data_IF_010261074448
#
_entry.id   IF_010261074448
#
_cell.length_a   1.000
_cell.length_b   1.000
_cell.length_c   1.000
_cell.angle_alpha   90.00
_cell.angle_beta   90.00
_cell.angle_gamma   90.00
#
_symmetry.space_group_name_H-M   'P 1'
#
loop_
_entity.id
_entity.type
_entity.pdbx_description
1 polymer ?
#
# COMPACT_ATOMS: atom_id res chain seq x y z
N UNK A 1 6.72 3.01 16.50
CA UNK A 1 5.71 4.36 16.93
C UNK A 1 6.09 4.54 18.26
N UNK A 2 6.39 5.10 19.06
CA UNK A 2 5.98 5.31 20.93
C UNK A 2 4.50 5.18 21.40
N UNK A 3 3.95 5.25 21.77
CA UNK A 3 2.28 5.63 22.34
C UNK A 3 2.85 5.64 23.96
N UNK A 4 1.62 6.12 24.45
CA UNK A 4 1.43 6.19 25.99
C UNK A 4 -0.01 5.83 25.94
N UNK A 5 0.16 5.11 27.06
CA UNK A 5 -1.35 4.18 27.51
C UNK A 5 -2.04 4.63 28.74
N UNK A 6 -3.31 4.44 29.13
CA UNK A 6 -3.95 4.52 30.29
C UNK A 6 -4.84 3.67 30.35
N UNK A 7 -4.74 2.91 31.92
CA UNK A 7 -5.58 1.56 32.22
C UNK A 7 -7.14 2.20 32.15
N UNK A 8 -8.21 0.82 32.17
CA UNK A 8 -9.72 1.40 32.57
C UNK A 8 -9.91 0.51 33.07
N UNK A 9 -10.99 0.42 33.60
CA UNK A 9 -11.84 -0.61 34.11
C UNK A 9 -12.98 -1.25 32.70
N UNK A 10 -12.35 -2.10 32.15
CA UNK A 10 -13.50 -2.92 31.70
C UNK A 10 -14.95 -2.81 31.47
N UNK A 11 -16.01 -2.81 31.36
CA UNK A 11 -17.49 -3.40 31.04
C UNK A 11 -17.51 -4.73 31.76
N UNK A 12 -17.03 -5.47 30.15
CA UNK A 12 -17.23 -7.05 30.32
C UNK A 12 -15.85 -7.39 30.34
N UNK A 13 -15.07 -8.18 30.63
CA UNK A 13 -14.03 -9.07 30.86
C UNK A 13 -13.98 -10.19 29.36
N UNK A 14 -14.90 -10.60 28.74
CA UNK A 14 -15.18 -11.22 28.21
C UNK A 14 -14.54 -10.70 26.31
N UNK A 15 -14.75 -9.26 26.71
CA UNK A 15 -14.25 -8.60 25.27
C UNK A 15 -13.21 -8.00 25.52
N UNK A 16 -12.45 -8.61 26.52
CA UNK A 16 -10.72 -8.40 26.32
C UNK A 16 -9.77 -9.64 25.31
N UNK A 17 -10.93 -10.26 24.77
CA UNK A 17 -10.08 -11.51 23.85
C UNK A 17 -10.13 -10.97 22.48
N UNK A 18 -8.38 -11.22 21.84
CA UNK A 18 -8.07 -10.91 20.50
C UNK A 18 -8.48 -12.23 19.80
N UNK A 19 -9.12 -11.59 18.22
CA UNK A 19 -9.51 -12.30 16.98
C UNK A 19 -8.46 -12.70 16.54
N UNK A 20 -7.82 -13.08 15.91
CA UNK A 20 -6.10 -13.05 15.29
C UNK A 20 -6.76 -13.54 13.57
N UNK A 21 -7.44 -12.64 13.36
CA UNK A 21 -7.71 -13.02 11.91
C UNK A 21 -6.73 -12.66 10.76
N UNK A 22 -5.72 -11.81 11.17
CA UNK A 22 -4.70 -11.37 10.11
C UNK A 22 -3.60 -12.11 10.57
N UNK A 23 -2.84 -12.24 9.28
CA UNK A 23 -1.92 -13.47 9.15
C UNK A 23 -2.19 -14.93 9.16
N UNK A 24 -3.26 -15.42 9.44
CA UNK A 24 -3.24 -16.95 9.13
C UNK A 24 -3.58 -17.92 8.12
N UNK A 25 -2.99 -19.06 8.15
CA UNK A 25 -2.73 -19.24 7.08
C UNK A 25 -4.56 -19.77 6.58
N UNK A 26 -4.61 -20.00 5.26
CA UNK A 26 -5.98 -20.08 4.84
C UNK A 26 -6.60 -21.48 5.30
N UNK A 27 -8.21 -21.79 5.97
CA UNK A 27 -8.61 -22.49 6.39
C UNK A 27 -8.32 -22.87 8.05
N UNK A 28 -7.27 -21.99 8.78
CA UNK A 28 -7.43 -22.38 9.60
C UNK A 28 -8.36 -21.55 10.59
N UNK A 29 -8.97 -22.46 11.94
CA UNK A 29 -9.34 -21.62 12.80
C UNK A 29 -8.96 -20.35 13.60
N UNK A 30 -9.97 -19.35 13.57
CA UNK A 30 -9.22 -17.80 13.67
C UNK A 30 -8.26 -17.80 15.47
N UNK A 31 -7.38 -18.35 15.95
CA UNK A 31 -6.88 -18.06 17.15
C UNK A 31 -6.98 -16.38 18.27
N UNK A 32 -7.80 -17.05 19.07
CA UNK A 32 -7.84 -16.12 20.23
C UNK A 32 -6.92 -15.88 21.34
N UNK A 33 -6.55 -14.68 21.98
CA UNK A 33 -5.67 -14.39 22.42
C UNK A 33 -5.69 -13.57 23.55
N UNK A 34 -5.43 -13.90 25.13
CA UNK A 34 -5.87 -12.45 26.17
C UNK A 34 -5.38 -11.35 25.97
N UNK A 35 -6.18 -10.04 26.23
CA UNK A 35 -5.47 -9.13 25.96
C UNK A 35 -5.59 -8.25 27.64
N UNK A 36 -5.33 -6.74 27.53
CA UNK A 36 -5.49 -6.07 28.56
C UNK A 36 -5.91 -4.97 28.55
N UNK A 37 -6.32 -4.31 29.60
CA UNK A 37 -7.34 -3.68 29.29
C UNK A 37 -6.73 -2.03 29.79
N UNK A 38 -6.49 -1.61 28.33
CA UNK A 38 -5.50 -0.16 28.20
C UNK A 38 -6.06 0.11 27.02
N UNK A 39 -6.25 1.77 27.00
CA UNK A 39 -6.32 2.21 25.67
C UNK A 39 -4.74 3.59 25.64
N UNK A 40 -5.41 3.86 24.11
CA UNK A 40 -4.27 5.26 23.83
C UNK A 40 -4.63 6.52 24.66
N UNK A 41 -3.59 7.50 25.32
CA UNK A 41 -3.90 8.61 26.26
C UNK A 41 -4.02 9.55 25.11
N UNK A 42 -5.23 10.19 25.19
CA UNK A 42 -5.83 11.43 24.56
C UNK A 42 -4.38 12.21 23.75
N UNK A 43 -4.04 12.42 22.79
CA UNK A 43 -3.17 13.22 21.88
C UNK A 43 -1.75 12.30 22.11
N UNK A 44 -1.57 11.18 22.04
CA UNK A 44 -0.53 10.45 22.09
C UNK A 44 -0.35 9.93 20.52
N UNK A 45 -1.43 10.33 19.82
CA UNK A 45 -1.55 9.86 18.39
C UNK A 45 -1.83 11.45 17.60
N UNK A 46 -1.03 11.72 16.92
CA UNK A 46 -1.35 13.27 16.12
C UNK A 46 -1.22 12.63 14.65
N UNK A 47 -1.66 13.51 13.01
CA UNK A 47 -1.50 13.58 12.45
C UNK A 47 0.23 13.25 11.97
N UNK A 48 1.02 14.27 12.44
CA UNK A 48 2.19 14.11 12.21
C UNK A 48 2.86 13.17 12.55
N UNK A 49 2.67 12.77 13.50
CA UNK A 49 2.95 11.19 13.82
C UNK A 49 2.70 10.13 13.23
N UNK A 50 1.70 10.10 12.65
CA UNK A 50 1.14 8.32 11.78
C UNK A 50 1.54 8.79 10.76
N UNK A 51 2.32 10.04 10.19
CA UNK A 51 2.67 10.50 9.23
C UNK A 51 4.59 10.20 9.32
N UNK A 52 5.08 10.25 9.98
CA UNK A 52 6.32 10.81 10.26
C UNK A 52 6.38 8.74 10.01
N UNK A 53 5.78 8.23 11.06
CA UNK A 53 6.07 6.55 11.10
C UNK A 53 5.63 5.90 9.49
N UNK A 54 4.83 6.72 8.88
CA UNK A 54 4.31 6.05 7.27
C UNK A 54 5.36 6.35 6.43
N UNK A 55 5.63 7.62 6.79
CA UNK A 55 7.00 7.69 5.72
C UNK A 55 8.28 7.39 6.10
N UNK A 56 8.95 6.82 7.51
CA UNK A 56 10.07 6.13 7.37
C UNK A 56 9.69 4.30 7.09
N UNK A 57 8.03 3.61 7.27
CA UNK A 57 7.62 2.57 6.91
C UNK A 57 7.75 2.25 5.70
N UNK A 58 7.26 3.54 4.91
CA UNK A 58 7.74 3.36 3.12
C UNK A 58 9.17 3.34 2.61
N UNK A 59 10.25 4.12 3.07
CA UNK A 59 11.34 3.52 3.08
C UNK A 59 11.99 2.30 3.21
N UNK A 60 10.99 1.66 4.28
CA UNK A 60 11.85 0.24 4.81
C UNK A 60 11.32 -1.05 4.06
N UNK A 61 9.89 -0.29 3.66
CA UNK A 61 9.29 -1.59 2.76
C UNK A 61 10.18 -1.28 1.03
N UNK A 62 10.02 -0.47 0.88
CA UNK A 62 11.03 -0.15 -0.69
C UNK A 62 12.05 -1.12 -0.69
N UNK A 63 12.55 -1.16 0.36
CA UNK A 63 14.32 -1.39 0.99
C UNK A 63 14.13 -2.92 0.78
N UNK A 64 13.18 -3.43 1.36
CA UNK A 64 12.47 -4.64 1.73
C UNK A 64 12.32 -5.53 0.30
N UNK A 65 11.31 -4.66 -0.53
CA UNK A 65 10.95 -5.57 -1.85
C UNK A 65 11.72 -5.43 -2.81
N UNK A 66 13.08 -4.13 -2.86
CA UNK A 66 14.21 -4.41 -3.46
C UNK A 66 15.03 -5.24 -3.29
N UNK A 67 15.31 -5.81 -1.79
CA UNK A 67 16.04 -7.25 -1.39
C UNK A 67 15.45 -8.26 -1.85
N UNK A 68 14.04 -8.12 -1.69
CA UNK A 68 13.32 -9.62 -2.17
C UNK A 68 13.81 -10.02 -3.41
N UNK A 69 14.06 -11.65 -3.56
CA UNK A 69 14.84 -12.53 -4.72
C UNK A 69 13.92 -12.78 -5.29
N UNK A 70 12.68 -12.66 -5.04
CA UNK A 70 11.64 -13.34 -5.44
C UNK A 70 11.56 -13.23 -7.53
N UNK A 71 10.96 -13.62 -8.13
CA UNK A 71 10.90 -13.79 -9.54
C UNK A 71 9.81 -13.01 -9.57
N UNK A 72 8.88 -12.44 -9.06
CA UNK A 72 7.59 -11.84 -8.70
C UNK A 72 8.22 -10.41 -7.72
N UNK A 73 7.07 -9.71 -8.70
CA UNK A 73 6.96 -8.37 -8.23
C UNK A 73 8.29 -7.04 -8.13
N UNK A 74 9.23 -7.54 -9.44
CA UNK A 74 10.42 -6.71 -10.23
C UNK A 74 10.00 -5.60 -10.28
N UNK A 75 9.37 -5.33 -11.23
CA UNK A 75 8.77 -3.78 -11.78
C UNK A 75 8.17 -2.71 -10.61
N UNK A 76 6.95 -3.18 -9.94
CA UNK A 76 6.70 -2.88 -8.83
C UNK A 76 7.89 -2.44 -7.65
N UNK A 77 8.86 -3.11 -7.49
CA UNK A 77 10.10 -2.85 -6.68
C UNK A 77 10.49 -1.95 -7.18
N UNK A 78 11.13 -2.47 -8.64
CA UNK A 78 11.52 -0.95 -8.81
C UNK A 78 11.72 0.47 -9.00
N UNK A 79 9.98 0.32 -9.13
CA UNK A 79 9.42 1.78 -9.44
C UNK A 79 9.10 2.60 -7.55
N UNK A 80 8.60 1.41 -7.13
CA UNK A 80 8.75 1.48 -5.56
C UNK A 80 10.16 2.54 -4.86
N UNK A 81 10.96 1.75 -5.22
CA UNK A 81 12.51 2.27 -5.11
C UNK A 81 12.94 3.47 -5.66
N UNK A 82 12.65 3.68 -6.91
CA UNK A 82 13.03 4.57 -7.66
C UNK A 82 11.70 6.03 -6.81
N UNK A 83 10.50 5.97 -6.78
CA UNK A 83 9.69 6.92 -6.50
C UNK A 83 10.41 7.30 -4.39
N UNK A 84 11.10 6.04 -3.46
CA UNK A 84 11.38 6.19 -2.80
C UNK A 84 12.47 6.97 -2.49
N UNK A 85 13.57 6.58 -3.33
CA UNK A 85 14.78 7.37 -3.73
C UNK A 85 14.76 9.25 -4.06
N UNK A 86 13.55 9.37 -4.98
CA UNK A 86 13.20 10.75 -4.90
C UNK A 86 12.49 11.47 -4.48
N UNK A 87 11.85 10.74 -3.18
CA UNK A 87 11.05 11.48 -2.25
C UNK A 87 12.03 11.91 -1.25
N UNK A 88 12.92 11.44 -1.00
CA UNK A 88 14.02 11.76 0.27
C UNK A 88 15.12 12.45 0.06
N UNK A 89 14.83 13.48 1.41
CA UNK A 89 16.10 14.24 1.51
C UNK A 89 17.40 14.15 1.22
N UNK A 90 17.49 13.06 1.07
CA UNK A 90 19.19 11.89 1.16
C UNK A 90 19.83 12.45 -0.94
N UNK A 91 18.67 12.57 -1.57
CA UNK A 91 19.00 12.57 -3.14
C UNK A 91 19.95 13.92 -3.63
N UNK A 92 20.98 13.71 -3.96
CA UNK A 92 21.60 14.61 -4.53
C UNK A 92 22.33 15.16 -5.75
N UNK A 93 20.91 14.33 -6.41
CA UNK A 93 20.28 14.69 -8.08
C UNK A 93 19.41 15.96 -8.02
N UNK A 94 19.23 16.53 -9.48
CA UNK A 94 18.27 17.26 -9.54
C UNK A 94 16.95 16.69 -9.22
N UNK A 95 16.26 17.89 -8.96
CA UNK A 95 14.44 17.66 -7.67
C UNK A 95 13.83 17.10 -9.32
N UNK A 96 12.88 15.95 -9.08
CA UNK A 96 12.05 16.32 -10.14
C UNK A 96 10.90 16.89 -9.40
N UNK A 97 9.88 17.74 -10.43
CA UNK A 97 8.46 18.00 -9.79
C UNK A 97 7.07 17.21 -9.82
N UNK A 98 6.64 17.49 -8.43
CA UNK A 98 5.58 17.11 -7.57
C UNK A 98 5.88 16.10 -6.99
N UNK A 99 7.09 15.61 -7.07
CA UNK A 99 7.45 14.66 -5.52
C UNK A 99 6.63 14.80 -4.42
N UNK A 100 6.13 15.42 -4.08
CA UNK A 100 5.56 16.04 -2.80
C UNK A 100 3.91 15.23 -2.87
N UNK A 101 3.33 14.59 -4.31
CA UNK A 101 2.29 14.30 -4.26
C UNK A 101 2.65 12.29 -3.81
N UNK A 102 4.00 12.53 -4.68
CA UNK A 102 4.17 10.63 -4.87
C UNK A 102 4.53 10.43 -3.36
N UNK A 103 5.22 11.46 -2.38
CA UNK A 103 5.46 11.12 -1.06
C UNK A 103 3.90 11.06 -0.22
N UNK A 104 3.02 11.31 -0.72
CA UNK A 104 1.59 11.45 0.05
C UNK A 104 1.31 10.03 -0.63
N UNK A 105 1.30 9.72 -2.03
CA UNK A 105 1.07 7.77 -2.39
C UNK A 105 1.74 7.04 -1.87
N UNK A 106 2.89 7.08 -1.31
CA UNK A 106 3.75 6.52 -0.87
C UNK A 106 3.88 6.26 0.83
N UNK A 107 3.40 6.77 1.36
CA UNK A 107 2.74 6.99 2.86
C UNK A 107 0.99 6.49 3.05
N UNK A 108 0.04 6.73 1.98
CA UNK A 108 -1.25 6.07 1.74
C UNK A 108 -0.60 4.29 1.72
N UNK A 109 0.05 4.01 0.67
CA UNK A 109 0.73 2.88 0.45
C UNK A 109 1.37 2.24 2.02
N UNK A 110 2.03 3.25 2.09
CA UNK A 110 2.90 2.21 3.85
C UNK A 110 1.28 1.93 5.01
N UNK A 111 0.70 3.02 5.15
CA UNK A 111 -0.40 2.68 5.94
C UNK A 111 -1.30 1.28 5.49
N UNK A 112 -1.83 1.43 4.26
CA UNK A 112 -2.66 -0.30 3.78
C UNK A 112 -1.64 -1.12 3.97
N UNK A 113 -0.12 -1.23 4.16
CA UNK A 113 0.43 -2.43 4.10
C UNK A 113 0.62 -2.84 5.74
N UNK A 114 0.41 -1.85 6.68
CA UNK A 114 -0.21 -2.37 8.05
C UNK A 114 -1.20 -3.50 8.73
N UNK A 115 -2.20 -3.23 7.72
CA UNK A 115 -3.01 -3.61 7.75
C UNK A 115 -3.31 -5.00 7.02
N UNK A 116 -2.04 -5.46 6.18
CA UNK A 116 -2.35 -6.97 5.53
C UNK A 116 -0.92 -6.86 5.83
N UNK A 117 0.30 -6.66 5.72
CA UNK A 117 1.36 -7.50 6.03
C UNK A 117 2.21 -7.32 7.23
N UNK A 118 2.11 -6.16 7.94
CA UNK A 118 2.86 -5.86 9.30
C UNK A 118 2.06 -5.52 10.57
N UNK A 119 1.38 -6.25 11.78
CA UNK A 119 -0.09 -6.39 11.85
C UNK A 119 0.77 -5.49 13.29
N UNK A 120 0.53 -4.59 13.77
CA UNK A 120 0.79 -4.09 15.13
C UNK A 120 1.16 -5.03 15.96
N UNK A 121 2.50 -4.69 16.63
CA UNK A 121 3.41 -5.58 17.62
C UNK A 121 3.61 -4.97 18.57
N UNK A 122 4.08 -4.81 20.03
CA UNK A 122 4.98 -4.24 20.60
C UNK A 122 6.38 -4.99 20.13
N UNK A 123 7.25 -3.53 20.36
CA UNK A 123 8.58 -3.70 20.23
C UNK A 123 9.32 -4.28 21.65
N UNK A 124 9.07 -3.08 22.58
CA UNK A 124 9.39 -2.33 23.75
C UNK A 124 7.76 -2.66 24.86
N UNK A 125 8.19 -2.57 25.80
CA UNK A 125 6.84 -2.20 27.10
C UNK A 125 6.01 -3.09 27.12
N UNK A 126 6.27 -4.41 26.79
CA UNK A 126 4.78 -5.33 27.02
C UNK A 126 4.45 -5.83 28.22
N UNK A 127 5.11 -6.06 28.48
CA UNK A 127 5.50 -6.18 30.27
C UNK A 127 4.78 -5.63 31.24
N UNK A 128 4.97 -4.25 30.94
CA UNK A 128 4.29 -2.91 31.67
C UNK A 128 2.82 -2.92 31.24
N UNK A 129 2.64 -3.59 31.16
CA UNK A 129 1.33 -3.68 30.55
C UNK A 129 0.39 -5.05 30.62
N UNK A 130 1.17 -6.17 31.05
CA UNK A 130 0.57 -7.11 31.18
C UNK A 130 0.26 -7.79 30.02
N UNK A 131 1.49 -7.83 28.58
CA UNK A 131 1.15 -8.09 27.55
C UNK A 131 2.38 -8.98 27.09
N UNK A 132 2.31 -10.68 26.90
CA UNK A 132 3.44 -11.38 26.18
C UNK A 132 3.58 -11.70 25.37
N UNK A 133 4.62 -12.29 24.65
CA UNK A 133 5.08 -13.28 23.37
C UNK A 133 4.13 -14.36 23.57
N UNK A 134 3.52 -14.19 22.10
CA UNK A 134 2.54 -15.22 21.46
C UNK A 134 3.29 -16.58 21.53
N UNK A 135 2.64 -17.64 21.93
CA UNK A 135 2.72 -18.75 21.38
C UNK A 135 2.39 -19.69 20.51
N UNK A 136 1.83 -19.23 19.49
CA UNK A 136 0.69 -19.40 18.39
C UNK A 136 1.86 -19.79 17.29
N UNK A 137 1.47 -21.10 16.84
CA UNK A 137 2.58 -21.22 15.97
C UNK A 137 2.16 -20.22 14.72
N UNK A 138 3.13 -19.82 13.34
CA UNK A 138 2.97 -19.30 12.04
C UNK A 138 3.67 -17.87 12.48
N UNK A 139 2.85 -16.94 11.70
CA UNK A 139 3.48 -15.24 12.11
C UNK A 139 3.24 -14.95 13.18
N UNK A 140 2.87 -15.30 14.02
CA UNK A 140 2.62 -14.96 15.24
C UNK A 140 3.56 -15.50 16.66
N UNK A 141 4.07 -16.23 16.06
CA UNK A 141 5.29 -17.13 17.05
C UNK A 141 6.46 -15.59 17.69
N UNK A 142 6.23 -15.88 18.78
CA UNK A 142 7.03 -14.68 19.68
C UNK A 142 6.85 -13.36 19.47
N UNK A 143 5.67 -12.89 18.55
CA UNK A 143 5.21 -11.76 18.67
C UNK A 143 3.94 -11.55 20.16
N UNK A 144 4.63 -10.23 20.53
CA UNK A 144 3.59 -9.54 21.33
C UNK A 144 2.35 -8.68 20.44
N UNK A 145 0.88 -8.55 21.27
CA UNK A 145 0.34 -8.26 20.60
C UNK A 145 0.13 -6.52 21.42
N UNK A 146 -0.45 -5.74 20.57
CA UNK A 146 -1.45 -4.56 21.35
C UNK A 146 -2.57 -5.17 21.87
N UNK A 147 -3.19 -4.28 22.67
CA UNK A 147 -3.89 -4.25 24.01
C UNK A 147 -5.45 -4.25 22.63
N UNK A 148 -6.30 -4.46 22.96
CA UNK A 148 -6.87 -5.47 22.10
C UNK A 148 -7.64 -3.66 21.38
N UNK A 149 -8.17 -2.92 22.83
CA UNK A 149 -8.71 -1.54 22.18
C UNK A 149 -7.54 -0.73 21.67
N UNK A 150 -6.09 -0.69 21.85
CA UNK A 150 -5.31 0.12 21.72
C UNK A 150 -5.14 0.11 19.97
N UNK A 151 -5.37 -1.38 19.61
CA UNK A 151 -4.97 -1.88 18.50
C UNK A 151 -6.28 -1.16 17.48
N UNK A 152 -7.55 -1.60 18.08
CA UNK A 152 -8.56 -0.91 17.64
C UNK A 152 -8.39 0.86 17.31
N UNK A 153 -8.06 1.88 18.50
CA UNK A 153 -8.20 3.07 18.02
C UNK A 153 -6.85 2.95 17.37
N UNK A 154 -5.88 1.96 17.00
CA UNK A 154 -4.74 2.89 15.99
C UNK A 154 -5.06 2.55 14.98
N UNK A 155 -6.22 1.51 14.63
CA UNK A 155 -6.65 1.12 13.53
C UNK A 155 -7.57 2.23 12.69
N UNK A 156 -8.48 2.80 13.80
CA UNK A 156 -9.08 3.47 13.38
C UNK A 156 -9.01 4.97 13.60
N UNK A 157 -7.69 5.55 13.75
CA UNK A 157 -6.76 6.60 13.59
C UNK A 157 -5.86 5.98 12.34
N UNK A 158 -5.70 5.42 11.91
CA UNK A 158 -4.71 5.06 10.27
C UNK A 158 -5.70 5.05 9.42
N UNK A 159 -7.54 4.51 9.76
CA UNK A 159 -8.48 4.74 8.05
C UNK A 159 -8.73 5.90 8.31
N UNK A 160 -8.90 6.85 9.43
CA UNK A 160 -9.39 7.78 9.48
C UNK A 160 -8.09 9.04 8.49
N UNK A 161 -7.01 8.91 8.75
CA UNK A 161 -6.17 9.22 8.08
C UNK A 161 -5.70 8.82 6.99
N UNK A 162 -6.05 7.80 6.67
CA UNK A 162 -6.12 7.06 4.79
C UNK A 162 -6.92 7.77 3.90
N UNK A 163 -8.05 8.13 4.32
CA UNK A 163 -9.19 8.56 4.18
C UNK A 163 -8.88 10.00 3.35
N UNK A 164 -8.86 11.02 4.82
CA UNK A 164 -7.86 12.12 4.39
C UNK A 164 -6.80 12.28 3.40
N UNK A 165 -6.04 11.55 3.32
CA UNK A 165 -4.47 11.49 2.71
C UNK A 165 -5.03 10.77 1.10
N UNK A 166 -6.11 9.63 1.01
CA UNK A 166 -6.94 9.21 -0.59
C UNK A 166 -7.68 10.88 -1.26
N UNK A 167 -8.25 11.24 -0.54
CA UNK A 167 -8.71 12.93 -0.87
C UNK A 167 -7.79 14.06 -1.18
N UNK A 168 -6.87 14.11 -0.88
CA UNK A 168 -5.75 14.79 -0.78
C UNK A 168 -4.62 14.61 -2.20
N UNK A 169 -4.62 13.06 -2.13
CA UNK A 169 -3.79 12.52 -3.26
C UNK A 169 -4.73 13.09 -4.83
N UNK A 170 -5.73 12.49 -4.24
CA UNK A 170 -6.84 12.34 -5.86
C UNK A 170 -7.17 14.37 -6.02
N UNK A 171 -7.31 15.07 -5.13
CA UNK A 171 -7.85 16.47 -5.72
C UNK A 171 -6.24 16.55 -6.58
N UNK A 172 -4.99 16.84 -5.36
CA UNK A 172 -3.75 17.13 -5.88
C UNK A 172 -3.34 16.37 -7.29
N UNK A 173 -3.66 15.43 -7.80
CA UNK A 173 -3.24 14.55 -8.53
C UNK A 173 -4.39 14.92 -9.84
N UNK A 174 -5.29 15.35 -9.91
CA UNK A 174 -6.32 16.07 -10.82
C UNK A 174 -6.02 16.96 -10.85
N UNK A 175 -5.74 18.17 -10.33
CA UNK A 175 -5.32 19.70 -10.70
C UNK A 175 -3.84 19.77 -11.08
N UNK A 176 -3.11 18.52 -10.91
CA UNK A 176 -1.64 18.75 -11.42
C UNK A 176 -2.17 18.18 -13.12
N UNK A 177 -2.77 17.22 -13.35
CA UNK A 177 -3.09 16.39 -14.73
C UNK A 177 -3.79 17.27 -15.40
N UNK A 178 -4.68 18.38 -15.06
CA UNK A 178 -5.45 19.02 -15.50
C UNK A 178 -4.57 20.83 -16.05
N UNK A 179 -3.49 20.90 -15.19
CA UNK A 179 -2.78 21.99 -15.18
C UNK A 179 -2.03 21.63 -16.81
N UNK A 180 -1.28 23.15 -16.82
CA UNK A 180 -0.75 23.58 -18.26
C UNK A 180 0.89 23.20 -18.13
N UNK A 181 0.84 22.69 -17.00
CA UNK A 181 2.22 22.25 -16.08
C UNK A 181 2.32 20.74 -16.71
N UNK A 182 1.63 20.35 -17.04
CA UNK A 182 1.40 18.76 -16.85
C UNK A 182 2.26 17.96 -17.33
N UNK A 183 3.20 18.31 -18.00
CA UNK A 183 4.62 17.62 -18.23
C UNK A 183 5.53 17.75 -17.53
N UNK A 184 5.81 18.63 -16.72
CA UNK A 184 6.79 18.91 -15.79
C UNK A 184 6.54 17.96 -15.08
N UNK A 185 5.42 17.82 -14.56
CA UNK A 185 4.98 16.36 -13.46
C UNK A 185 4.77 15.03 -13.99
N UNK A 186 5.03 14.84 -15.19
CA UNK A 186 4.67 13.51 -15.73
C UNK A 186 5.15 12.05 -14.65
N UNK A 187 6.34 12.72 -14.44
CA UNK A 187 6.95 11.44 -14.15
C UNK A 187 6.13 11.32 -12.37
N UNK A 188 5.69 12.09 -11.67
CA UNK A 188 5.08 12.49 -10.51
C UNK A 188 3.49 12.09 -10.53
N UNK A 189 3.34 12.03 -11.67
CA UNK A 189 1.37 11.70 -11.69
C UNK A 189 1.51 10.07 -12.34
N UNK A 190 2.52 9.64 -12.93
CA UNK A 190 3.10 8.16 -13.42
C UNK A 190 3.51 7.73 -12.10
N UNK A 191 4.03 8.24 -10.75
CA UNK A 191 4.38 7.15 -9.64
C UNK A 191 3.41 7.33 -9.14
N UNK A 192 2.79 8.42 -8.95
CA UNK A 192 1.61 8.56 -7.90
C UNK A 192 0.06 7.33 -8.69
N UNK A 193 0.25 7.68 -9.67
CA UNK A 193 -1.29 6.45 -10.35
C UNK A 193 -0.85 5.43 -9.73
N UNK A 194 0.57 4.88 -10.40
CA UNK A 194 1.10 3.46 -10.17
C UNK A 194 1.01 3.02 -8.79
N UNK A 195 1.59 4.11 -7.71
CA UNK A 195 1.73 3.44 -6.47
C UNK A 195 -0.13 3.05 -5.82
N UNK A 196 -1.05 4.02 -6.44
CA UNK A 196 -2.44 4.19 -6.10
C UNK A 196 -3.25 2.79 -6.40
N UNK A 197 -3.12 2.45 -7.77
CA UNK A 197 -3.33 1.33 -8.48
C UNK A 197 -3.04 -0.08 -7.67
N UNK A 198 -1.44 -0.06 -7.11
CA UNK A 198 -0.78 -1.02 -6.55
C UNK A 198 -1.63 -1.06 -5.45
N UNK A 199 -1.57 -0.38 -4.58
CA UNK A 199 -2.75 -0.18 -3.08
C UNK A 199 -3.88 -0.39 -3.55
N UNK A 200 -4.80 -0.45 -4.89
CA UNK A 200 -5.74 -0.99 -5.09
C UNK A 200 -5.66 -2.60 -4.95
N UNK A 201 -4.77 -3.23 -5.80
CA UNK A 201 -4.81 -4.37 -5.95
C UNK A 201 -5.05 -5.19 -4.40
N UNK A 202 -3.97 -4.55 -3.50
CA UNK A 202 -4.00 -4.67 -2.12
C UNK A 202 -5.04 -5.03 -1.70
N UNK A 203 -5.80 -3.80 -1.28
CA UNK A 203 -7.44 -3.87 -1.37
C UNK A 203 -8.33 -4.63 -1.52
N UNK A 204 -8.52 -5.10 -3.11
CA UNK A 204 -8.81 -5.91 -3.65
C UNK A 204 -8.70 -7.56 -3.53
N UNK A 205 -7.75 -7.79 -3.27
CA UNK A 205 -7.10 -9.03 -2.93
C UNK A 205 -7.73 -9.05 -0.89
N UNK A 206 -7.82 -7.87 0.03
CA UNK A 206 -8.37 -7.84 0.78
C UNK A 206 -9.77 -8.54 1.29
N UNK A 207 -11.06 -7.78 0.11
CA UNK A 207 -12.13 -7.49 -0.24
C UNK A 207 -12.36 -9.38 -0.47
N UNK A 208 -11.55 -9.79 -1.77
CA UNK A 208 -12.03 -11.11 -1.79
C UNK A 208 -11.40 -12.32 -0.49
N UNK A 209 -10.53 -11.69 0.17
CA UNK A 209 -10.20 -12.69 1.31
C UNK A 209 -11.40 -12.64 2.24
N UNK A 210 -11.72 -11.06 2.31
CA UNK A 210 -13.12 -11.27 3.44
C UNK A 210 -14.24 -11.93 2.85
N UNK A 211 -14.43 -11.98 1.78
CA UNK A 211 -15.29 -12.78 1.32
C UNK A 211 -15.51 -14.28 1.02
N UNK A 212 -13.87 -14.64 0.96
CA UNK A 212 -14.10 -16.24 0.94
C UNK A 212 -14.23 -16.37 2.80
N UNK A 213 -13.68 -15.66 3.83
CA UNK A 213 -13.98 -16.51 5.12
C UNK A 213 -15.31 -15.76 5.20
N UNK A 214 -16.05 -14.78 4.77
CA UNK A 214 -17.45 -14.75 5.27
C UNK A 214 -18.49 -15.64 5.08
N UNK A 215 -18.01 -16.43 3.67
CA UNK A 215 -18.63 -17.50 3.07
C UNK A 215 -18.61 -19.12 3.75
N UNK A 216 -17.58 -19.30 4.29
CA UNK A 216 -16.48 -20.02 4.91
C UNK A 216 -17.15 -20.67 6.39
N UNK A 217 -17.36 -22.13 6.42
CA UNK A 217 -18.03 -22.62 7.21
C UNK A 217 -17.16 -22.63 8.67
N UNK A 218 -17.31 -21.97 9.66
CA UNK A 218 -16.27 -21.90 11.13
C UNK A 218 -15.82 -20.09 10.64
N UNK A 219 -16.12 -19.49 9.25
CA UNK A 219 -15.61 -18.31 9.12
C UNK A 219 -15.35 -17.05 9.55
N UNK A 220 -15.05 -15.97 10.07
CA UNK A 220 -15.46 -14.53 10.79
C UNK A 220 -16.31 -13.86 9.63
N UNK A 221 -17.62 -13.36 10.06
CA UNK A 221 -18.68 -12.39 9.93
C UNK A 221 -18.07 -11.38 9.51
N UNK A 222 -18.38 -10.80 8.16
CA UNK A 222 -18.34 -9.61 8.03
C UNK A 222 -18.50 -8.72 8.32
N UNK A 223 -18.03 -7.46 9.30
CA UNK A 223 -18.34 -6.14 10.11
C UNK A 223 -18.94 -5.17 9.45
N UNK A 224 -18.83 -5.12 8.64
CA UNK A 224 -19.51 -3.72 7.63
C UNK A 224 -20.73 -4.22 7.50
N UNK A 225 -21.55 -2.86 7.06
CA UNK A 225 -23.15 -3.02 6.35
C UNK A 225 -23.05 -3.52 4.92
N UNK A 226 -21.79 -2.65 4.33
CA UNK A 226 -22.00 -2.73 2.63
C UNK A 226 -21.00 -4.16 2.35
N UNK A 227 -21.14 -4.58 1.62
CA UNK A 227 -20.53 -6.16 1.36
C UNK A 227 -18.83 -6.24 0.59
N UNK A 228 -18.33 -6.97 0.93
CA UNK A 228 -16.65 -7.18 0.32
C UNK A 228 -17.11 -6.86 -1.03
N UNK A 229 -17.85 -7.53 -1.76
CA UNK A 229 -18.01 -7.88 -3.39
C UNK A 229 -18.20 -6.01 -3.98
N UNK A 230 -19.04 -5.54 -2.85
CA UNK A 230 -19.35 -3.96 -3.62
C UNK A 230 -18.02 -3.13 -3.17
N UNK A 231 -17.52 -2.99 -2.32
CA UNK A 231 -16.29 -2.34 -2.31
C UNK A 231 -14.91 -2.83 -3.36
N UNK A 232 -14.89 -3.89 -3.73
CA UNK A 232 -13.98 -4.88 -4.82
C UNK A 232 -14.48 -3.79 -6.25
N UNK A 233 -16.01 -3.66 -6.24
CA UNK A 233 -16.42 -3.09 -7.71
C UNK A 233 -16.26 -1.62 -7.73
N UNK A 234 -15.90 -0.95 -6.33
CA UNK A 234 -15.67 0.33 -6.13
C UNK A 234 -14.13 0.39 -6.47
N UNK A 235 -12.89 -0.66 -6.09
CA UNK A 235 -11.58 -0.33 -6.34
C UNK A 235 -11.61 -0.57 -7.73
N UNK A 236 -12.30 -1.17 -8.65
CA UNK A 236 -12.13 -1.11 -9.87
C UNK A 236 -12.64 -0.01 -10.85
N UNK A 237 -13.67 -0.14 -10.39
CA UNK A 237 -14.17 1.38 -10.53
C UNK A 237 -13.14 2.68 -10.47
N UNK A 238 -12.44 3.41 -9.60
CA UNK A 238 -11.70 3.74 -8.96
C UNK A 238 -10.15 3.79 -10.15
N UNK A 239 -9.86 2.54 -10.11
CA UNK A 239 -8.38 2.15 -11.17
C UNK A 239 -8.85 2.43 -12.37
N UNK A 240 -9.86 2.03 -13.31
CA UNK A 240 -10.52 2.79 -14.63
C UNK A 240 -10.26 4.03 -14.33
N UNK A 241 -10.75 4.56 -13.69
CA UNK A 241 -10.87 6.03 -13.41
C UNK A 241 -9.59 6.75 -13.32
N UNK A 242 -8.68 6.66 -12.64
CA UNK A 242 -7.44 6.71 -12.63
C UNK A 242 -6.23 6.50 -13.84
N UNK A 243 -6.11 5.37 -14.34
CA UNK A 243 -5.78 4.78 -15.74
C UNK A 243 -6.17 5.87 -17.17
N UNK A 244 -7.88 5.72 -16.57
CA UNK A 244 -8.21 7.23 -17.84
C UNK A 244 -7.33 8.66 -17.91
N UNK A 245 -7.48 8.96 -16.84
CA UNK A 245 -6.71 10.00 -16.18
C UNK A 245 -5.18 10.43 -16.53
N UNK A 246 -4.28 8.98 -16.56
CA UNK A 246 -3.13 9.51 -17.10
C UNK A 246 -3.19 9.02 -18.50
N UNK A 247 -3.52 8.00 -19.31
CA UNK A 247 -3.95 8.06 -20.17
C UNK A 247 -4.31 9.20 -20.76
N UNK A 248 -5.03 10.42 -20.78
CA UNK A 248 -5.03 12.08 -20.93
C UNK A 248 -3.73 12.56 -21.04
N UNK A 249 -2.46 11.79 -20.18
CA UNK A 249 -1.13 12.94 -19.75
C UNK A 249 -0.41 12.29 -20.92
N UNK A 250 -0.76 10.92 -21.64
CA UNK A 250 0.01 10.58 -22.47
C UNK A 250 -0.67 10.43 -24.01
N UNK A 251 -1.62 11.29 -24.21
CA UNK A 251 -2.37 11.51 -25.29
C UNK A 251 -2.99 9.95 -25.85
N UNK A 252 -3.67 9.24 -24.89
CA UNK A 252 -3.51 8.03 -25.31
C UNK A 252 -2.96 6.52 -25.70
N UNK A 253 -1.65 6.93 -25.39
CA UNK A 253 -0.92 6.31 -25.54
C UNK A 253 -0.24 5.64 -24.35
N UNK A 254 0.26 4.28 -23.71
CA UNK A 254 0.68 3.79 -22.98
C UNK A 254 2.38 3.91 -22.69
N UNK A 255 2.55 4.39 -21.59
CA UNK A 255 3.86 5.29 -21.16
C UNK A 255 5.25 4.37 -21.56
N UNK A 256 4.84 3.07 -21.99
CA UNK A 256 6.17 2.14 -22.07
C UNK A 256 6.18 2.45 -23.75
N UNK A 257 5.15 2.69 -24.84
CA UNK A 257 5.04 2.09 -25.79
C UNK A 257 5.35 3.57 -26.73
N UNK A 258 5.17 4.43 -26.00
CA UNK A 258 6.48 5.90 -26.47
C UNK A 258 7.70 5.72 -27.13
N UNK A 259 7.71 6.42 -28.40
CA UNK A 259 9.20 6.28 -28.99
C UNK A 259 9.31 7.76 -28.00
N UNK A 260 10.32 7.62 -27.01
CA UNK A 260 10.71 9.02 -26.01
C UNK A 260 11.99 9.25 -26.87
N UNK A 261 12.54 8.85 -28.09
CA UNK A 261 13.58 9.57 -28.57
C UNK A 261 13.23 10.34 -29.65
N UNK A 262 12.37 10.80 -29.89
CA UNK A 262 11.45 11.56 -30.67
C UNK A 262 11.00 13.61 -29.69
N UNK A 263 11.87 14.48 -30.56
CA UNK A 263 11.93 15.68 -29.95
C UNK A 263 10.17 16.18 -29.12
N UNK A 264 9.20 15.98 -30.11
CA UNK A 264 7.86 16.37 -29.15
C UNK A 264 7.20 15.24 -28.30
N UNK A 265 8.48 14.15 -27.91
CA UNK A 265 8.26 13.06 -26.67
C UNK A 265 9.29 12.93 -25.49
N UNK A 266 10.52 13.98 -25.53
CA UNK A 266 11.16 14.48 -25.30
C UNK A 266 10.56 15.55 -24.09
N UNK A 267 9.78 16.40 -24.82
CA UNK A 267 9.36 17.41 -24.08
C UNK A 267 7.96 17.09 -23.19
N UNK A 268 7.67 16.05 -23.11
CA UNK A 268 7.00 15.71 -22.58
C UNK A 268 7.31 15.37 -20.70
N UNK A 269 8.76 14.98 -20.52
CA UNK A 269 9.06 14.53 -19.75
C UNK A 269 10.08 16.19 -19.17
N UNK A 270 9.68 17.07 -19.57
CA UNK A 270 10.44 18.52 -19.52
C UNK A 270 12.32 18.02 -19.56
N UNK A 271 12.63 17.13 -20.01
CA UNK A 271 14.03 17.02 -20.18
C UNK A 271 14.53 16.47 -18.88
N UNK A 272 13.57 15.88 -17.74
CA UNK A 272 13.91 15.40 -16.89
C UNK A 272 15.01 13.82 -17.30
N UNK A 273 16.32 14.12 -16.65
CA UNK A 273 17.29 12.63 -17.01
C UNK A 273 16.65 11.46 -16.19
N UNK A 274 16.16 11.62 -15.05
CA UNK A 274 15.87 10.82 -14.01
C UNK A 274 14.83 10.20 -14.46
N UNK A 275 13.46 10.82 -15.00
CA UNK A 275 12.33 10.35 -15.52
C UNK A 275 12.78 9.45 -16.87
N UNK A 276 13.64 10.22 -17.86
CA UNK A 276 14.45 9.50 -18.64
C UNK A 276 14.66 8.16 -18.40
N UNK A 277 15.45 7.97 -17.46
CA UNK A 277 16.24 7.25 -17.42
C UNK A 277 15.60 6.01 -16.57
N UNK A 278 14.49 6.02 -15.82
CA UNK A 278 13.85 5.34 -15.38
C UNK A 278 12.73 4.45 -16.49
N UNK A 279 12.10 5.35 -17.64
CA UNK A 279 11.58 4.72 -18.51
C UNK A 279 12.15 3.60 -19.68
N UNK A 280 13.56 4.52 -19.92
CA UNK A 280 14.01 3.05 -20.97
C UNK A 280 14.96 2.10 -20.34
N UNK A 281 14.67 2.15 -18.85
CA UNK A 281 15.53 0.99 -18.21
C UNK A 281 14.05 -0.26 -17.99
N UNK A 282 12.81 0.58 -18.02
CA UNK A 282 11.57 -0.11 -18.41
C UNK A 282 11.19 -1.10 -19.70
N UNK A 283 11.41 -0.18 -20.24
CA UNK A 283 11.21 -0.38 -21.72
C UNK A 283 12.12 -1.50 -22.11
N UNK A 284 13.79 -1.05 -21.92
CA UNK A 284 14.60 -1.99 -22.30
C UNK A 284 14.21 -3.49 -22.04
N UNK A 285 13.73 -3.73 -20.35
CA UNK A 285 13.75 -4.78 -20.37
C UNK A 285 12.16 -5.29 -21.03
N UNK A 286 11.28 -4.46 -20.91
CA UNK A 286 9.64 -5.10 -21.68
C UNK A 286 10.30 -5.59 -23.04
N UNK A 287 11.30 -5.11 -23.69
CA UNK A 287 11.19 -5.06 -25.14
C UNK A 287 12.25 -6.97 -24.94
N UNK A 288 12.93 -6.87 -24.22
CA UNK A 288 13.65 -8.52 -23.86
C UNK A 288 12.60 -9.67 -23.89
N UNK A 289 12.84 -10.49 -24.75
CA UNK A 289 12.48 -11.94 -24.97
C UNK A 289 12.37 -12.47 -23.95
N UNK A 290 12.89 -12.60 -22.87
CA UNK A 290 13.00 -12.96 -21.72
C UNK A 290 12.86 -11.78 -20.52
N UNK A 291 12.10 -10.64 -20.83
CA UNK A 291 11.95 -9.98 -19.88
C UNK A 291 11.27 -10.54 -18.56
N UNK A 292 11.99 -10.09 -17.75
CA UNK A 292 10.92 -10.86 -16.30
C UNK A 292 9.30 -9.77 -16.01
N UNK A 293 9.74 -8.61 -16.59
CA UNK A 293 8.58 -7.80 -15.81
C UNK A 293 7.80 -8.06 -17.06
N UNK A 294 7.15 -8.48 -18.24
CA UNK A 294 6.96 -9.30 -19.29
C UNK A 294 5.99 -10.26 -18.93
N UNK A 295 6.87 -10.77 -18.61
CA UNK A 295 6.52 -12.39 -17.51
C UNK A 295 5.43 -12.17 -16.38
N UNK A 296 5.95 -10.85 -15.76
CA UNK A 296 5.17 -10.65 -14.55
C UNK A 296 3.73 -10.11 -14.91
N UNK A 297 3.60 -9.16 -15.57
CA UNK A 297 2.41 -8.05 -16.53
C UNK A 297 1.28 -9.03 -16.88
N UNK A 298 1.82 -10.30 -17.67
CA UNK A 298 1.07 -11.37 -18.47
C UNK A 298 0.75 -12.45 -17.65
N UNK A 299 1.16 -12.65 -16.28
CA UNK A 299 0.72 -13.54 -15.40
C UNK A 299 -0.98 -13.59 -15.27
N UNK A 300 -1.52 -14.66 -14.95
CA UNK A 300 -2.51 -14.80 -14.50
C UNK A 300 -2.86 -14.12 -12.95
N UNK A 301 -3.92 -13.08 -13.12
CA UNK A 301 -4.14 -12.42 -11.59
C UNK A 301 -5.69 -12.88 -11.26
N UNK A 302 -5.37 -14.12 -10.52
CA UNK A 302 -6.45 -15.01 -10.13
C UNK A 302 -6.63 -15.24 -8.77
N UNK A 303 -7.27 -14.79 -7.60
CA UNK A 303 -7.22 -14.99 -6.34
C UNK A 303 -7.14 -15.61 -5.52
N UNK A 304 -6.33 -15.86 -4.97
CA UNK A 304 -5.68 -17.10 -3.97
C UNK A 304 -5.38 -16.41 -2.90
N UNK A 305 -6.22 -17.02 -1.41
CA UNK A 305 -6.50 -16.47 -0.20
C UNK A 305 -4.97 -16.97 0.31
N UNK A 306 -4.11 -17.80 -0.02
CA UNK A 306 -2.53 -18.04 0.56
C UNK A 306 -1.70 -17.01 -0.03
N UNK A 307 -1.72 -16.46 -1.04
CA UNK A 307 -0.55 -15.57 -1.77
C UNK A 307 -1.68 -14.35 -1.32
N UNK A 308 -0.92 -13.54 -0.90
CA UNK A 308 -1.21 -11.59 -1.01
C UNK A 308 -1.10 -11.33 -2.15
N UNK A 309 0.17 -11.58 -3.75
CA UNK A 309 0.68 -11.58 -4.35
C UNK A 309 0.03 -12.00 -5.66
N UNK A 310 -1.33 -12.85 -5.64
CA UNK A 310 -1.71 -12.95 -6.72
C UNK A 310 -2.18 -12.23 -7.33
N UNK A 311 -2.66 -11.25 -6.85
CA UNK A 311 -3.65 -9.59 -8.00
C UNK A 311 -2.56 -8.87 -8.17
N UNK A 312 -1.44 -8.89 -8.03
CA UNK A 312 -0.57 -7.82 -8.32
C UNK A 312 -0.44 -7.37 -9.57
N UNK A 313 -0.17 -6.66 -10.20
CA UNK A 313 -0.50 -6.12 -11.35
C UNK A 313 -2.33 -6.23 -12.27
N UNK A 314 -2.25 -6.69 -11.67
CA UNK A 314 -4.32 -6.73 -11.86
C UNK A 314 -5.01 -5.22 -12.19
N UNK A 315 -4.45 -3.94 -11.85
CA UNK A 315 -4.54 -2.70 -12.35
C UNK A 315 -3.38 -1.98 -12.78
N UNK A 316 -2.30 -2.18 -12.57
CA UNK A 316 -1.22 -1.39 -12.75
C UNK A 316 -0.87 -1.53 -14.30
N UNK A 317 -0.96 -3.37 -14.93
CA UNK A 317 -0.54 -3.57 -16.28
C UNK A 317 -1.57 -2.83 -17.15
N UNK A 318 -2.47 -2.06 -16.59
CA UNK A 318 -3.27 -1.32 -17.75
C UNK A 318 -2.58 0.15 -18.05
N UNK A 319 -2.24 0.44 -16.54
CA UNK A 319 -1.23 1.70 -17.03
C UNK A 319 0.38 1.54 -17.51
N UNK A 320 0.54 0.61 -17.27
CA UNK A 320 1.85 0.05 -17.95
C UNK A 320 1.53 -0.22 -19.83
N UNK A 321 0.83 -0.95 -19.80
CA UNK A 321 0.88 -1.68 -21.27
C UNK A 321 -0.20 -1.22 -22.26
N UNK A 322 -1.07 -0.21 -21.75
CA UNK A 322 -2.32 0.03 -22.45
C UNK A 322 -3.74 -0.73 -22.47
#
# INVERSE_FOLDING_TARGET
>A
MKVTLSAYAPYDQNMLTHVLFRGTEAGMTVPKAESTAFSLKPGTLTAHKINDYCDSLAYQLALSEGKSTTERNRLSSHILIFATRHCGDLHEGPKLEGMNLVKLALRFWAMQAVFFKYPWTIVKGGSQIGMSPLSIPGCWLGKTLLPRLVNQELDKAFEKRMDELEQEILERLQEVIFSQKRNSYWCAIFLTTFILLHSLEKDSWNMHAWEFEKNRSGGTPWPLSKSPCDYYEQNKHIADTLTTYFLIVTNGHAPFAINWTTASNKTLLNDSPAARGLIECIQKDLQDPQSSYKRELMAPNVFRRDDIECLNYYYTKRLVLG
#
